data_IF_436551177125
#
_entry.id   IF_436551177125
#
_cell.length_a   1.000
_cell.length_b   1.000
_cell.length_c   1.000
_cell.angle_alpha   90.00
_cell.angle_beta   90.00
_cell.angle_gamma   90.00
#
_symmetry.space_group_name_H-M   'P 1'
#
loop_
_entity.id
_entity.type
_entity.pdbx_description
1 polymer ?
#
# COMPACT_ATOMS: atom_id res chain seq x y z
N UNK A 1 14.54 10.81 -1.20
CA UNK A 1 14.31 12.44 -0.10
C UNK A 1 14.58 11.85 1.33
N UNK A 2 15.19 12.34 2.21
CA UNK A 2 15.48 12.51 3.52
C UNK A 2 15.28 13.63 4.12
N UNK A 3 15.04 13.35 5.73
CA UNK A 3 15.07 14.62 6.13
C UNK A 3 16.29 15.35 6.36
N UNK A 4 16.04 16.76 7.60
CA UNK A 4 17.34 17.10 8.11
C UNK A 4 18.36 16.34 9.08
N UNK A 5 17.90 15.00 9.79
CA UNK A 5 18.49 14.18 10.80
C UNK A 5 20.10 13.79 10.24
N UNK A 6 20.69 14.03 11.46
CA UNK A 6 22.26 14.49 11.62
C UNK A 6 22.98 13.01 11.02
N UNK A 7 22.56 11.81 11.13
CA UNK A 7 22.46 10.62 10.40
C UNK A 7 22.79 10.75 8.71
N UNK A 8 21.78 11.62 8.46
CA UNK A 8 21.74 11.60 6.99
C UNK A 8 22.69 12.98 6.14
N UNK A 9 23.34 13.55 7.39
CA UNK A 9 24.11 14.98 6.76
C UNK A 9 25.97 14.52 7.34
N UNK A 10 25.53 13.40 7.38
CA UNK A 10 27.26 12.71 8.21
C UNK A 10 27.93 12.76 6.54
N UNK A 11 29.14 12.85 6.31
CA UNK A 11 30.08 12.97 5.08
C UNK A 11 30.07 11.58 5.04
N UNK A 12 30.13 10.37 6.23
CA UNK A 12 29.93 8.86 5.03
C UNK A 12 29.04 8.48 4.77
N UNK A 13 27.52 9.19 4.87
CA UNK A 13 26.45 9.25 4.00
C UNK A 13 26.53 10.07 2.55
N UNK A 14 27.08 11.20 3.17
CA UNK A 14 26.86 11.85 1.67
C UNK A 14 27.97 11.42 0.75
N UNK A 15 29.25 11.68 1.08
CA UNK A 15 30.57 11.02 -0.32
C UNK A 15 31.12 9.69 0.14
N UNK A 16 30.43 9.13 1.34
CA UNK A 16 31.07 7.59 1.23
C UNK A 16 29.71 6.76 0.50
N UNK A 17 29.10 6.67 1.15
CA UNK A 17 27.57 6.16 0.74
C UNK A 17 27.27 6.61 -1.03
N UNK A 18 26.48 7.39 -1.18
CA UNK A 18 25.39 8.30 -1.80
C UNK A 18 26.53 8.64 -3.10
N UNK A 19 27.13 8.69 -3.03
CA UNK A 19 28.14 9.06 -4.28
C UNK A 19 29.01 8.00 -4.89
N UNK A 20 29.27 6.65 -4.12
CA UNK A 20 29.98 5.72 -4.64
C UNK A 20 28.32 4.68 -5.77
N UNK A 21 27.27 4.93 -5.04
CA UNK A 21 25.79 4.53 -5.51
C UNK A 21 25.27 5.44 -6.47
N UNK A 22 25.85 6.55 -7.27
CA UNK A 22 25.39 7.50 -7.94
C UNK A 22 24.18 8.02 -7.22
N UNK A 23 24.00 8.40 -6.32
CA UNK A 23 22.62 8.66 -6.10
C UNK A 23 22.88 10.06 -5.09
N UNK A 24 21.99 11.04 -5.87
CA UNK A 24 21.75 12.48 -5.18
C UNK A 24 20.83 12.40 -4.21
N UNK A 25 21.30 13.10 -2.56
CA UNK A 25 20.60 12.96 -1.69
C UNK A 25 19.77 14.26 -1.64
N UNK A 26 18.18 13.74 -1.84
CA UNK A 26 17.62 15.07 -1.45
C UNK A 26 16.85 15.53 -0.38
N UNK A 27 17.03 16.69 0.42
CA UNK A 27 16.29 16.66 2.29
C UNK A 27 15.13 17.85 1.87
N UNK A 28 14.54 17.28 2.91
CA UNK A 28 12.97 18.18 2.97
C UNK A 28 13.57 18.98 3.48
N UNK A 29 12.74 20.42 3.34
CA UNK A 29 12.69 21.87 3.68
C UNK A 29 12.27 22.08 5.28
N UNK A 30 13.12 22.20 5.97
CA UNK A 30 12.83 22.28 7.12
C UNK A 30 11.64 23.22 7.77
N UNK A 31 10.69 22.51 8.45
CA UNK A 31 8.96 23.37 8.74
C UNK A 31 8.28 23.62 7.83
N UNK A 32 8.25 22.66 6.75
CA UNK A 32 7.52 22.15 5.50
C UNK A 32 6.92 21.18 5.28
N UNK A 33 6.07 20.55 6.22
CA UNK A 33 4.92 19.68 5.46
C UNK A 33 4.61 18.99 4.56
N UNK A 34 4.93 17.72 3.96
CA UNK A 34 4.83 17.10 2.37
C UNK A 34 5.82 16.48 1.84
N UNK A 35 7.16 16.95 1.91
CA UNK A 35 8.42 15.99 1.20
C UNK A 35 8.19 14.69 1.73
N UNK A 36 8.21 14.36 2.83
CA UNK A 36 8.48 13.13 3.66
C UNK A 36 7.66 12.77 3.61
N UNK A 37 6.28 13.09 3.68
CA UNK A 37 4.59 13.13 4.50
C UNK A 37 4.34 11.19 3.88
N UNK A 38 4.69 10.97 2.91
CA UNK A 38 4.55 9.91 2.27
C UNK A 38 4.75 8.28 3.03
N UNK A 39 6.30 9.36 3.30
CA UNK A 39 7.15 7.73 4.11
C UNK A 39 6.28 8.20 6.12
N UNK A 40 6.15 9.62 6.34
CA UNK A 40 5.63 9.62 7.57
C UNK A 40 4.05 8.63 7.50
N UNK A 41 3.45 8.80 6.61
CA UNK A 41 2.04 7.86 6.44
C UNK A 41 2.63 6.60 6.54
N UNK A 42 3.11 5.96 6.04
CA UNK A 42 3.56 4.96 5.90
C UNK A 42 4.34 4.53 7.44
N UNK A 43 4.84 5.39 8.11
CA UNK A 43 5.48 4.91 9.17
C UNK A 43 3.66 5.03 10.23
N UNK A 44 3.14 5.63 10.22
CA UNK A 44 1.40 5.64 11.04
C UNK A 44 1.22 4.42 10.68
N UNK A 45 0.49 3.70 9.33
CA UNK A 45 0.15 2.68 9.45
C UNK A 45 0.83 1.20 10.07
N UNK A 46 1.98 1.39 9.63
CA UNK A 46 2.88 0.28 10.03
C UNK A 46 2.60 0.38 11.76
N UNK A 47 2.98 1.62 12.15
CA UNK A 47 2.58 1.48 14.41
C UNK A 47 1.31 0.89 14.02
N UNK A 48 0.48 1.46 13.62
CA UNK A 48 -1.04 1.40 13.66
C UNK A 48 -1.07 -0.19 13.76
N UNK A 49 -0.84 -0.97 13.06
CA UNK A 49 -1.20 -2.38 12.55
C UNK A 49 0.38 -2.93 13.81
N UNK A 50 1.31 -2.50 14.19
CA UNK A 50 2.24 -3.25 14.99
C UNK A 50 1.57 -2.92 16.41
N UNK A 51 0.50 -1.93 16.56
CA UNK A 51 -0.25 -2.16 18.38
C UNK A 51 -1.28 -2.91 18.19
N UNK A 52 -1.86 -3.40 16.98
CA UNK A 52 -2.70 -4.80 17.17
C UNK A 52 -2.29 -6.14 17.18
N UNK A 53 -1.14 -5.98 17.60
CA UNK A 53 -0.62 -7.48 18.19
C UNK A 53 0.29 -7.23 19.57
N UNK A 54 0.66 -8.42 19.71
CA UNK A 54 1.75 -8.65 21.05
C UNK A 54 2.90 -8.65 20.46
N UNK A 55 3.87 -7.42 20.63
CA UNK A 55 5.13 -6.75 20.09
C UNK A 55 5.93 -8.11 20.11
N UNK A 56 6.43 -9.20 19.58
CA UNK A 56 7.37 -10.03 19.99
C UNK A 56 8.97 -9.63 20.23
N UNK A 57 9.08 -10.24 21.45
CA UNK A 57 10.50 -9.52 22.39
C UNK A 57 11.68 -10.44 21.63
N UNK A 58 11.85 -11.41 20.59
CA UNK A 58 12.84 -12.11 19.54
C UNK A 58 12.59 -11.12 18.42
N UNK A 59 13.94 -11.00 18.26
CA UNK A 59 13.93 -9.73 17.27
C UNK A 59 13.93 -10.42 15.50
N UNK A 60 14.25 -11.55 15.62
CA UNK A 60 14.00 -12.52 14.40
C UNK A 60 12.45 -12.42 14.27
N UNK A 61 11.68 -12.75 15.21
CA UNK A 61 10.20 -12.97 14.89
C UNK A 61 9.78 -11.17 14.99
N UNK A 62 10.64 -9.95 15.70
CA UNK A 62 9.77 -9.15 15.37
C UNK A 62 10.01 -8.64 13.89
N UNK A 63 11.38 -9.02 13.56
CA UNK A 63 11.79 -8.67 11.65
C UNK A 63 10.85 -9.23 11.06
N UNK A 64 10.41 -10.78 11.32
CA UNK A 64 9.52 -11.15 10.47
C UNK A 64 7.72 -10.67 10.48
N UNK A 65 7.52 -10.26 11.96
CA UNK A 65 6.38 -9.36 11.66
C UNK A 65 6.12 -7.94 10.82
N UNK A 66 7.64 -7.09 10.86
CA UNK A 66 7.48 -6.53 10.15
C UNK A 66 7.75 -6.40 8.71
N UNK A 67 8.27 -7.31 8.43
CA UNK A 67 8.33 -7.48 7.01
C UNK A 67 6.74 -8.22 6.26
N UNK A 68 5.97 -8.60 7.04
CA UNK A 68 4.79 -9.09 6.25
C UNK A 68 3.66 -7.97 6.64
N UNK A 69 3.92 -6.85 7.56
CA UNK A 69 3.55 -5.61 7.22
C UNK A 69 3.94 -4.91 6.10
N UNK A 70 5.22 -5.42 6.12
CA UNK A 70 5.57 -4.20 4.50
C UNK A 70 4.88 -4.84 3.41
N UNK A 71 5.22 -6.10 3.00
CA UNK A 71 4.62 -6.96 1.83
C UNK A 71 2.91 -6.72 1.63
N UNK A 72 2.43 -6.60 2.73
CA UNK A 72 0.91 -6.76 2.94
C UNK A 72 0.60 -5.26 2.64
N UNK A 73 1.03 -4.25 3.21
CA UNK A 73 1.42 -2.51 2.80
C UNK A 73 1.57 -2.34 1.37
N UNK A 74 2.25 -3.39 0.50
CA UNK A 74 2.74 -2.76 -0.82
C UNK A 74 2.10 -4.14 -1.46
N UNK A 75 1.38 -4.91 -1.55
CA UNK A 75 1.09 -5.81 -2.66
C UNK A 75 -0.68 -6.14 -2.07
N UNK A 76 -1.23 -5.86 -1.16
CA UNK A 76 -2.45 -5.75 -0.95
C UNK A 76 -3.26 -4.79 -0.19
N UNK A 77 -2.64 -3.45 0.53
CA UNK A 77 -3.29 -2.37 0.36
C UNK A 77 -3.40 -1.40 -0.40
N UNK A 78 -4.38 -0.84 -1.19
CA UNK A 78 -4.69 0.29 -2.06
C UNK A 78 -4.64 1.28 -1.28
N UNK A 79 -4.03 2.29 -2.22
CA UNK A 79 -4.15 3.66 -1.54
C UNK A 79 -4.68 4.90 -2.25
N UNK A 80 -5.37 6.02 -1.79
CA UNK A 80 -6.22 6.60 -2.10
C UNK A 80 -5.05 7.58 -3.25
N UNK A 81 -3.88 7.54 -2.80
CA UNK A 81 -2.93 8.29 -3.49
C UNK A 81 -2.42 7.95 -4.68
N UNK A 82 -2.95 6.92 -4.95
CA UNK A 82 -2.31 6.02 -5.86
C UNK A 82 -3.74 5.87 -6.94
N UNK A 83 -4.96 6.64 -6.68
CA UNK A 83 -6.12 6.14 -7.59
C UNK A 83 -6.64 4.91 -6.95
N UNK A 84 -6.73 4.22 -6.20
CA UNK A 84 -6.62 2.89 -5.85
C UNK A 84 -5.90 1.81 -5.91
N UNK A 85 -5.13 2.13 -6.74
CA UNK A 85 -3.74 1.30 -7.10
C UNK A 85 -2.94 0.53 -5.26
N UNK A 86 -1.90 -0.60 -5.64
CA UNK A 86 -1.58 -0.74 -4.55
C UNK A 86 0.04 -0.24 -4.78
N UNK A 87 0.90 -0.03 -3.95
CA UNK A 87 2.26 0.32 -4.34
C UNK A 87 2.98 -0.27 -5.48
N UNK A 88 2.96 -1.62 -5.00
CA UNK A 88 3.66 -2.79 -5.80
C UNK A 88 2.74 -2.68 -7.47
N UNK A 89 1.82 -2.30 -7.83
CA UNK A 89 1.08 -2.12 -8.97
C UNK A 89 1.63 -1.16 -9.65
N UNK A 90 1.51 -0.15 -8.93
CA UNK A 90 2.13 1.09 -9.71
C UNK A 90 3.92 1.28 -9.94
N UNK A 91 4.94 0.80 -8.94
CA UNK A 91 5.89 0.40 -9.41
C UNK A 91 6.92 -0.49 -10.18
N UNK A 92 6.21 -1.39 -10.27
CA UNK A 92 6.74 -2.92 -10.93
C UNK A 92 5.57 -2.64 -12.36
N UNK A 93 4.88 -1.43 -12.78
CA UNK A 93 3.94 -1.40 -13.94
C UNK A 93 3.09 -2.38 -14.24
N UNK A 94 2.43 -3.28 -13.18
CA UNK A 94 1.56 -4.39 -12.78
C UNK A 94 0.13 -3.93 -13.39
N UNK A 95 -0.66 -4.80 -14.22
CA UNK A 95 -2.20 -3.90 -14.29
C UNK A 95 -2.74 -4.24 -12.88
N UNK A 96 -3.25 -2.87 -12.25
CA UNK A 96 -4.20 -2.77 -11.41
C UNK A 96 -5.38 -3.59 -11.28
N UNK A 97 -5.60 -4.14 -9.77
CA UNK A 97 -6.98 -4.84 -9.63
C UNK A 97 -8.22 -3.77 -9.95
N UNK A 98 -8.18 -2.64 -9.52
CA UNK A 98 -8.66 -1.75 -9.31
C UNK A 98 -9.50 -1.17 -11.26
N UNK A 99 -8.33 -1.74 -12.06
CA UNK A 99 -8.71 -1.05 -13.31
C UNK A 99 -9.19 -2.24 -14.32
N UNK A 100 -9.66 -3.68 -13.71
CA UNK A 100 -9.83 -4.78 -14.03
C UNK A 100 -11.45 -5.09 -14.04
N UNK A 101 -12.27 -6.11 -15.05
CA UNK A 101 -13.63 -5.57 -14.96
C UNK A 101 -13.98 -5.75 -13.80
N UNK A 102 -15.35 -4.98 -13.52
CA UNK A 102 -15.47 -4.95 -12.01
C UNK A 102 -16.83 -5.86 -11.55
N UNK A 103 -16.88 -6.57 -10.51
CA UNK A 103 -18.26 -6.92 -10.23
C UNK A 103 -19.22 -5.87 -10.07
N UNK A 104 -20.50 -5.90 -10.10
CA UNK A 104 -21.75 -4.89 -9.85
C UNK A 104 -23.29 -5.57 -9.54
N UNK A 105 -22.81 -5.84 -7.95
CA UNK A 105 -23.84 -6.27 -7.14
C UNK A 105 -25.66 -5.98 -7.20
N UNK A 106 -25.51 -4.15 -8.00
CA UNK A 106 -26.54 -3.65 -8.20
C UNK A 106 -27.47 -3.46 -9.88
N UNK A 107 -28.29 -4.26 -9.82
CA UNK A 107 -29.15 -5.02 -11.45
C UNK A 107 -29.20 -3.26 -12.14
N UNK A 108 -29.55 -2.34 -11.54
CA UNK A 108 -29.63 -0.78 -11.79
C UNK A 108 -28.78 0.22 -12.00
N UNK A 109 -27.67 -0.43 -11.65
CA UNK A 109 -26.63 0.94 -11.63
C UNK A 109 -25.70 1.07 -12.57
N UNK A 110 -25.39 2.60 -13.06
CA UNK A 110 -24.88 2.98 -14.44
C UNK A 110 -23.47 2.77 -14.47
N UNK A 111 -23.59 2.43 -15.63
CA UNK A 111 -22.07 1.97 -15.49
C UNK A 111 -20.83 3.33 -15.46
N UNK A 112 -21.68 4.21 -16.28
CA UNK A 112 -21.17 5.80 -15.68
C UNK A 112 -21.20 6.32 -14.77
N UNK A 113 -21.30 5.92 -13.81
CA UNK A 113 -21.85 6.56 -12.41
C UNK A 113 -20.12 6.69 -11.61
N UNK A 114 -20.09 7.63 -11.16
CA UNK A 114 -18.97 8.67 -10.61
C UNK A 114 -18.30 7.96 -9.59
N UNK A 115 -19.51 7.25 -8.90
CA UNK A 115 -18.93 5.86 -7.76
C UNK A 115 -18.30 5.04 -8.00
N UNK A 116 -18.37 4.30 -9.48
CA UNK A 116 -17.63 3.37 -10.17
C UNK A 116 -16.42 3.58 -10.81
N UNK A 117 -15.32 4.91 -10.39
CA UNK A 117 -14.33 5.09 -10.87
C UNK A 117 -13.08 4.16 -10.14
N UNK A 118 -11.94 3.60 -11.07
CA UNK A 118 -12.06 4.23 -12.56
C UNK A 118 -12.74 3.27 -13.67
N UNK A 119 -13.76 3.87 -14.42
CA UNK A 119 -14.91 3.24 -15.34
C UNK A 119 -14.30 2.03 -16.48
N UNK A 120 -14.70 1.04 -15.72
CA UNK A 120 -13.80 -0.16 -15.95
C UNK A 120 -15.67 -0.82 -16.54
N UNK A 121 -15.14 -2.25 -17.08
CA UNK A 121 -16.37 -3.14 -17.72
C UNK A 121 -16.36 -4.23 -16.81
N UNK A 122 -17.94 -4.09 -16.68
CA UNK A 122 -18.46 -5.19 -15.87
C UNK A 122 -18.55 -6.47 -16.11
N UNK A 123 -17.93 -7.22 -15.24
CA UNK A 123 -17.84 -8.73 -15.42
C UNK A 123 -18.81 -9.52 -14.72
N UNK A 124 -19.42 -9.61 -16.00
CA UNK A 124 -21.13 -10.35 -16.00
C UNK A 124 -21.87 -9.57 -16.37
N UNK A 125 -23.14 -9.58 -15.53
CA UNK A 125 -24.44 -8.85 -15.94
C UNK A 125 -24.20 -8.21 -14.45
N UNK A 126 -25.04 -6.77 -14.57
CA UNK A 126 -25.54 -6.11 -13.17
C UNK A 126 -26.40 -7.13 -12.38
N UNK A 127 -26.56 -6.75 -10.94
CA UNK A 127 -26.73 -7.71 -10.45
C UNK A 127 -26.73 -8.90 -10.24
N UNK A 128 -25.93 -9.82 -10.50
CA UNK A 128 -24.92 -10.54 -10.55
C UNK A 128 -24.89 -10.86 -8.77
N UNK A 129 -24.63 -12.07 -8.13
CA UNK A 129 -24.57 -12.11 -6.78
C UNK A 129 -23.15 -12.68 -6.95
N UNK A 130 -22.84 -11.72 -6.16
CA UNK A 130 -20.86 -11.91 -5.23
C UNK A 130 -20.74 -12.93 -4.28
N UNK A 131 -19.96 -13.34 -4.25
CA UNK A 131 -18.96 -13.59 -2.81
C UNK A 131 -17.54 -12.79 -2.23
N UNK A 132 -18.11 -11.71 -1.34
CA UNK A 132 -16.34 -11.48 -1.06
C UNK A 132 -16.07 -12.29 -0.01
N UNK A 133 -14.50 -12.21 -0.27
CA UNK A 133 -13.26 -13.34 0.39
C UNK A 133 -12.84 -12.47 1.26
N UNK A 134 -13.25 -12.77 2.69
CA UNK A 134 -11.63 -11.77 3.63
C UNK A 134 -10.76 -12.79 4.21
N UNK A 135 -9.76 -12.97 3.73
CA UNK A 135 -8.65 -13.94 3.95
C UNK A 135 -7.71 -13.02 5.33
N UNK A 136 -6.65 -13.12 5.36
CA UNK A 136 -5.55 -12.75 6.32
C UNK A 136 -4.25 -13.02 5.90
N UNK A 137 -3.17 -12.28 5.59
CA UNK A 137 -1.84 -12.42 5.32
C UNK A 137 -0.90 -13.26 6.27
N UNK A 138 -0.64 -14.74 5.58
CA UNK A 138 -0.15 -15.90 6.62
C UNK A 138 -0.72 -15.84 8.21
N UNK A 139 -2.04 -15.61 7.78
CA UNK A 139 -3.54 -15.91 8.83
C UNK A 139 -2.93 -14.98 10.09
N UNK A 140 -2.65 -13.95 9.61
CA UNK A 140 -2.76 -12.40 10.45
C UNK A 140 -3.81 -12.02 10.16
N UNK A 141 -4.64 -11.76 11.46
CA UNK A 141 -6.02 -10.72 11.58
C UNK A 141 -5.97 -9.56 11.00
N UNK A 142 -4.52 -8.75 11.37
CA UNK A 142 -4.58 -7.46 11.36
C UNK A 142 -4.24 -7.35 9.97
N UNK A 143 -3.40 -8.11 8.43
CA UNK A 143 -3.50 -8.08 7.56
C UNK A 143 -4.40 -8.56 6.35
N UNK A 144 -5.62 -7.70 6.51
CA UNK A 144 -6.67 -8.63 5.57
C UNK A 144 -6.44 -8.05 4.47
N UNK A 145 -6.81 -9.54 3.40
CA UNK A 145 -6.91 -9.63 2.30
C UNK A 145 -8.13 -9.78 1.72
N UNK A 146 -8.62 -8.87 1.19
CA UNK A 146 -10.04 -8.62 0.25
C UNK A 146 -10.10 -9.14 -0.97
N UNK A 147 -11.16 -10.16 -1.59
CA UNK A 147 -10.88 -10.53 -3.17
C UNK A 147 -12.85 -10.05 -2.93
N UNK A 148 -13.21 -10.21 -4.17
CA UNK A 148 -14.36 -11.07 -5.17
C UNK A 148 -14.39 -11.52 -5.82
N UNK A 149 -15.55 -12.25 -6.03
CA UNK A 149 -15.85 -13.12 -6.87
C UNK A 149 -17.09 -13.57 -7.41
N UNK A 150 -17.78 -13.74 -8.56
CA UNK A 150 -19.07 -13.91 -9.10
C UNK A 150 -19.31 -15.06 -8.11
N UNK A 151 -20.86 -15.65 -7.42
CA UNK A 151 -21.57 -16.51 -6.63
C UNK A 151 -21.88 -17.77 -7.81
N UNK A 152 -21.74 -18.92 -8.15
CA UNK A 152 -21.93 -19.86 -8.49
C UNK A 152 -23.49 -20.10 -8.95
#
# INVERSE_FOLDING_TARGET
MVDQGSEFKSDHFKKGWCKKHGILPRFGAVGRHGSIAVVERFHRTFKDLLRMVTIPEAQSQFEQEASLIIDWYNEHRTHNTLDGKTPNEVFYYRPAANEQPRHEPRERWPRGSPCATPQVDVHGEPGDPIVLEIDCLEGRRHLPVISTRRAA
#
